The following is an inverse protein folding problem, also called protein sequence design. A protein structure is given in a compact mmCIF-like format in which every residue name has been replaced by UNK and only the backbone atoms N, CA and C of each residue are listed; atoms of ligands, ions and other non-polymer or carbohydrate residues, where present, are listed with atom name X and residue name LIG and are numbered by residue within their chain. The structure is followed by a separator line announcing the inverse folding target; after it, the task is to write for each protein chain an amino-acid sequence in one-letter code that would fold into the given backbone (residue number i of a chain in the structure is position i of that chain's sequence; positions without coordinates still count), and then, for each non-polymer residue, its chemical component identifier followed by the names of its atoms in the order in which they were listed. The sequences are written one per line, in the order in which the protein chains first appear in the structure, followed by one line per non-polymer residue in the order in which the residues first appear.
data_IF_296781503526
#
_entry.id   IF_296781503526
#
_cell.length_a   1.000
_cell.length_b   1.000
_cell.length_c   1.000
_cell.angle_alpha   90.00
_cell.angle_beta   90.00
_cell.angle_gamma   90.00
#
_symmetry.space_group_name_H-M   'P 1'
#
loop_
_entity.id
_entity.type
_entity.pdbx_description
1 polymer ?
#
# COMPACT_ATOMS: atom_id res chain seq x y z
N UNK A 1 -1.74 -5.78 -15.17
CA UNK A 1 -1.12 -4.99 -14.76
C UNK A 1 0.59 -5.44 -15.18
N UNK A 2 0.76 -6.71 -14.55
CA UNK A 2 2.00 -7.09 -14.95
C UNK A 2 1.92 -7.78 -16.40
N UNK A 3 1.00 -8.09 -17.08
CA UNK A 3 0.67 -8.47 -18.55
C UNK A 3 1.35 -7.00 -19.14
N UNK A 4 1.04 -6.09 -18.75
CA UNK A 4 1.15 -4.69 -19.58
C UNK A 4 2.91 -4.64 -19.31
N UNK A 5 3.64 -4.57 -18.02
CA UNK A 5 4.56 -4.24 -17.68
C UNK A 5 6.06 -5.29 -18.53
N UNK A 6 5.11 -6.35 -18.61
CA UNK A 6 6.09 -7.62 -19.64
C UNK A 6 6.16 -6.97 -21.14
N UNK A 7 5.38 -6.52 -21.69
CA UNK A 7 4.60 -6.28 -23.00
C UNK A 7 5.23 -4.88 -23.32
N UNK A 8 5.07 -4.23 -22.43
CA UNK A 8 5.35 -2.99 -22.61
C UNK A 8 6.97 -1.82 -21.97
N UNK A 9 7.57 -2.55 -21.10
CA UNK A 9 8.57 -2.23 -20.44
C UNK A 9 9.47 -2.83 -20.62
N UNK A 10 9.97 -3.56 -22.14
CA UNK A 10 11.16 -4.38 -22.01
C UNK A 10 12.82 -4.00 -21.66
N UNK A 11 13.27 -2.83 -21.72
CA UNK A 11 14.01 -2.34 -21.63
C UNK A 11 14.59 -1.71 -20.35
N UNK A 12 13.25 -1.72 -19.75
CA UNK A 12 13.15 -0.93 -18.43
C UNK A 12 13.49 -1.47 -16.77
N UNK A 13 14.60 -1.42 -15.77
CA UNK A 13 15.05 -2.17 -14.81
C UNK A 13 14.33 -1.93 -13.43
N UNK A 14 13.37 -0.62 -13.46
CA UNK A 14 12.71 -0.37 -12.48
C UNK A 14 11.04 0.25 -13.30
N UNK A 15 10.41 -0.55 -12.32
CA UNK A 15 9.04 0.10 -12.62
C UNK A 15 8.16 1.17 -11.26
N UNK A 16 7.63 2.11 -11.92
CA UNK A 16 7.32 2.98 -10.88
C UNK A 16 5.67 2.83 -10.77
N UNK A 17 5.30 2.25 -10.37
CA UNK A 17 3.54 2.45 -9.89
C UNK A 17 3.29 3.65 -9.31
N UNK A 18 2.28 4.70 -9.48
CA UNK A 18 1.66 5.61 -8.64
C UNK A 18 -0.01 5.54 -9.33
N UNK A 19 -0.39 6.85 -8.41
CA UNK A 19 -2.06 7.42 -8.43
C UNK A 19 -1.99 8.61 -9.46
N UNK A 20 -2.92 9.32 -9.78
CA UNK A 20 -2.69 10.31 -10.94
C UNK A 20 -2.45 11.36 -10.08
N UNK A 21 -2.75 11.17 -8.62
CA UNK A 21 -2.15 12.34 -7.80
C UNK A 21 -1.40 11.96 -6.51
N UNK A 22 -0.89 10.84 -6.40
CA UNK A 22 -0.08 10.55 -5.70
C UNK A 22 0.97 9.48 -6.33
N UNK A 23 2.60 9.88 -5.11
CA UNK A 23 3.38 9.31 -5.70
C UNK A 23 4.22 9.18 -4.08
N UNK A 24 5.08 8.33 -4.56
CA UNK A 24 6.30 8.20 -3.20
C UNK A 24 7.80 9.03 -3.77
N UNK A 25 8.21 10.16 -2.94
CA UNK A 25 9.20 11.16 -3.48
C UNK A 25 10.41 10.90 -2.47
N UNK A 26 11.48 10.96 -2.80
CA UNK A 26 12.66 10.86 -2.14
C UNK A 26 13.06 11.92 -0.75
N UNK A 27 12.49 13.07 -0.79
CA UNK A 27 12.29 14.26 -0.39
C UNK A 27 10.98 14.47 0.33
N UNK A 28 11.25 14.69 1.17
CA UNK A 28 9.94 15.52 1.65
C UNK A 28 9.15 16.66 1.53
N UNK A 29 8.43 16.71 0.07
CA UNK A 29 7.97 17.58 -0.15
C UNK A 29 6.29 18.12 0.33
N UNK A 30 5.86 19.56 0.33
CA UNK A 30 4.50 19.66 0.33
C UNK A 30 4.62 19.30 2.42
N UNK A 31 3.05 19.47 2.48
CA UNK A 31 3.19 19.88 4.37
C UNK A 31 2.17 18.51 4.90
N UNK A 32 2.90 18.25 5.89
CA UNK A 32 2.17 17.13 6.50
C UNK A 32 0.12 16.66 6.69
N UNK A 33 -0.31 15.88 6.06
CA UNK A 33 -2.00 15.84 5.98
C UNK A 33 -2.36 15.76 7.34
N UNK A 34 -3.10 17.02 8.03
CA UNK A 34 -3.80 16.44 9.44
C UNK A 34 -4.19 15.39 9.48
N UNK A 35 -5.01 14.72 8.65
CA UNK A 35 -5.77 13.85 8.58
C UNK A 35 -4.54 12.31 8.39
N UNK A 36 -4.19 12.21 7.87
CA UNK A 36 -3.25 11.55 7.62
C UNK A 36 -1.63 11.76 7.36
N UNK A 37 -1.27 11.12 8.94
CA UNK A 37 0.26 11.80 8.94
C UNK A 37 1.57 11.33 8.54
N UNK A 38 0.78 9.77 7.65
CA UNK A 38 2.04 9.29 6.61
C UNK A 38 2.03 10.02 5.02
N UNK A 39 1.02 10.71 5.43
CA UNK A 39 1.20 11.58 3.76
C UNK A 39 1.41 12.94 3.40
N UNK A 40 1.78 13.66 2.50
CA UNK A 40 2.77 15.33 2.42
C UNK A 40 1.57 15.63 1.69
N UNK A 41 1.25 16.45 1.61
CA UNK A 41 0.13 17.39 0.62
C UNK A 41 0.97 18.49 0.01
N UNK A 42 1.29 18.20 -1.23
CA UNK A 42 1.83 19.31 -2.31
C UNK A 42 1.07 20.18 -3.24
N UNK A 43 1.14 21.40 -3.19
CA UNK A 43 0.55 22.21 -4.26
C UNK A 43 1.11 22.56 -5.06
N UNK A 44 1.13 22.46 -6.61
CA UNK A 44 2.00 22.57 -7.73
C UNK A 44 2.57 24.00 -8.34
N UNK A 45 1.13 24.62 -7.90
CA UNK A 45 1.48 26.03 -8.26
C UNK A 45 1.82 26.95 -7.61
N UNK A 46 2.95 26.58 -5.84
CA UNK A 46 3.49 27.32 -5.17
C UNK A 46 4.84 26.39 -5.34
N UNK A 47 4.91 25.13 -5.92
CA UNK A 47 5.80 24.82 -5.89
C UNK A 47 7.39 24.78 -7.22
N UNK A 48 8.00 25.70 -6.79
CA UNK A 48 9.36 26.09 -7.44
C UNK A 48 10.25 25.42 -8.23
N UNK A 49 10.03 24.02 -7.55
CA UNK A 49 11.30 23.06 -8.23
C UNK A 49 10.32 21.58 -9.31
N UNK A 50 9.10 22.17 -9.70
CA UNK A 50 8.34 21.38 -10.27
C UNK A 50 9.42 20.03 -11.35
N UNK A 51 9.99 20.76 -12.06
CA UNK A 51 10.97 19.95 -12.71
C UNK A 51 11.69 18.62 -12.39
N UNK A 52 12.37 19.19 -11.33
CA UNK A 52 13.03 18.32 -10.29
C UNK A 52 12.45 17.05 -9.67
N UNK A 53 11.13 16.78 -9.61
CA UNK A 53 10.46 16.18 -9.55
C UNK A 53 9.72 14.92 -10.56
N UNK A 54 10.01 15.47 -11.55
CA UNK A 54 9.09 14.54 -13.10
C UNK A 54 10.40 13.49 -13.37
N UNK A 55 11.46 12.98 -12.99
CA UNK A 55 11.84 12.08 -13.34
C UNK A 55 13.15 11.56 -11.78
N UNK A 56 12.98 10.24 -10.78
CA UNK A 56 12.97 9.42 -9.93
C UNK A 56 13.59 8.31 -10.49
N UNK A 57 14.92 7.89 -10.21
CA UNK A 57 15.65 6.74 -10.52
C UNK A 57 16.73 5.92 -9.42
N UNK A 58 15.99 5.15 -8.37
CA UNK A 58 16.65 4.49 -7.17
C UNK A 58 18.24 4.30 -7.90
N UNK A 59 19.21 4.68 -6.62
CA UNK A 59 20.52 4.64 -6.76
C UNK A 59 20.44 3.07 -7.41
N UNK A 60 21.36 2.41 -8.08
CA UNK A 60 21.84 0.73 -8.53
C UNK A 60 22.26 -0.26 -6.94
N UNK A 61 22.69 0.45 -6.17
CA UNK A 61 22.43 -0.12 -4.60
C UNK A 61 21.28 -0.22 -4.05
N UNK A 62 20.52 0.78 -3.93
CA UNK A 62 19.13 0.40 -3.59
C UNK A 62 18.12 0.88 -4.80
N UNK A 63 17.38 -0.25 -4.84
CA UNK A 63 16.73 -0.66 -6.41
C UNK A 63 15.14 -0.77 -6.06
N UNK A 64 15.04 0.22 -4.72
CA UNK A 64 13.58 0.60 -4.13
C UNK A 64 13.23 1.82 -3.82
N UNK A 65 11.71 2.50 -4.02
CA UNK A 65 11.72 4.00 -3.83
C UNK A 65 10.39 3.44 -3.03
N UNK A 66 9.74 3.18 -1.83
CA UNK A 66 8.76 3.11 -1.38
C UNK A 66 8.60 3.45 -0.09
N UNK A 67 7.10 3.50 0.26
CA UNK A 67 6.26 4.39 1.34
C UNK A 67 7.56 3.90 2.48
N UNK A 68 7.23 4.93 3.78
CA UNK A 68 7.41 4.54 4.98
C UNK A 68 6.69 3.76 5.76
N UNK A 69 7.36 2.76 6.55
CA UNK A 69 6.46 1.47 7.54
C UNK A 69 5.51 1.93 8.38
N UNK A 70 4.63 1.99 8.56
CA UNK A 70 3.40 2.45 9.23
C UNK A 70 3.50 1.02 10.62
N UNK A 71 3.52 1.20 12.05
CA UNK A 71 3.49 0.48 13.10
C UNK A 71 1.83 0.60 13.25
N UNK A 72 1.28 -0.89 13.53
CA UNK A 72 0.11 -0.83 13.76
C UNK A 72 0.03 -1.54 15.16
N UNK A 73 -0.81 -0.99 16.53
CA UNK A 73 -0.86 -1.29 17.83
C UNK A 73 -1.04 -3.10 17.89
N UNK A 74 -1.96 -3.86 17.05
CA UNK A 74 -2.36 -4.77 17.56
C UNK A 74 -1.90 -6.07 16.13
N UNK A 75 -2.28 -6.26 15.64
CA UNK A 75 -1.66 -6.57 14.05
C UNK A 75 -2.45 -5.78 12.87
N UNK A 76 -1.85 -6.55 11.66
CA UNK A 76 -2.56 -6.65 10.30
C UNK A 76 -3.69 -7.37 10.35
N UNK A 77 -3.96 -8.16 11.46
CA UNK A 77 -5.78 -8.58 11.04
C UNK A 77 -6.38 -7.55 11.70
N UNK A 78 -6.00 -7.30 13.14
CA UNK A 78 -6.88 -6.30 14.09
C UNK A 78 -7.04 -4.93 13.46
N UNK A 79 -5.68 -4.72 12.75
CA UNK A 79 -6.18 -3.29 11.73
C UNK A 79 -7.01 -3.54 10.64
N UNK A 80 -7.30 -4.79 9.94
CA UNK A 80 -8.26 -4.76 8.97
C UNK A 80 -9.72 -5.53 9.46
N UNK A 81 -9.70 -5.43 10.15
CA UNK A 81 -10.91 -6.22 11.26
C UNK A 81 -11.39 -4.78 12.07
N UNK A 82 -10.70 -3.55 11.85
CA UNK A 82 -11.61 -2.18 12.31
C UNK A 82 -12.02 -1.86 11.69
N UNK A 83 -11.92 -1.91 9.87
CA UNK A 83 -12.67 -0.92 8.89
C UNK A 83 -12.97 -1.94 7.99
N UNK A 84 -12.78 -3.37 8.00
CA UNK A 84 -13.17 -4.37 6.88
C UNK A 84 -13.81 -5.01 7.62
N UNK A 85 -14.36 -6.60 6.96
CA UNK A 85 -14.89 -7.74 7.20
C UNK A 85 -13.50 -8.34 7.67
N UNK A 86 -13.73 -8.89 8.78
CA UNK A 86 -12.78 -9.52 9.61
C UNK A 86 -12.03 -11.33 8.27
N UNK A 87 -13.66 -11.51 8.43
CA UNK A 87 -13.72 -12.69 7.75
C UNK A 87 -12.78 -13.20 5.72
N UNK A 88 -12.85 -11.73 5.59
CA UNK A 88 -12.42 -11.46 3.90
C UNK A 88 -10.65 -11.79 4.53
N UNK A 89 -9.97 -11.15 5.25
CA UNK A 89 -8.61 -11.51 5.66
C UNK A 89 -8.47 -12.79 5.63
N UNK A 90 -9.17 -13.58 6.64
CA UNK A 90 -9.01 -14.63 7.16
C UNK A 90 -8.85 -15.49 5.26
N UNK A 91 -9.87 -15.50 4.98
CA UNK A 91 -10.16 -16.12 3.63
C UNK A 91 -9.28 -15.64 2.53
N UNK A 92 -8.54 -14.67 2.66
CA UNK A 92 -7.69 -14.63 1.27
C UNK A 92 -6.44 -15.09 2.08
N UNK A 93 -6.28 -15.32 3.54
CA UNK A 93 -5.06 -15.76 3.89
C UNK A 93 -4.94 -17.11 3.89
N UNK A 94 -6.43 -17.97 3.53
CA UNK A 94 -6.35 -19.28 3.75
C UNK A 94 -5.59 -19.72 2.05
N UNK A 95 -6.79 -19.06 1.46
CA UNK A 95 -6.94 -18.60 0.07
C UNK A 95 -4.79 -18.61 -0.52
N UNK A 96 -4.19 -17.60 0.01
CA UNK A 96 -2.92 -17.59 -0.27
C UNK A 96 -2.04 -18.55 0.20
N UNK A 97 -2.71 -19.62 1.82
CA UNK A 97 -1.84 -21.05 1.59
C UNK A 97 -2.51 -21.84 0.77
N UNK A 98 -3.30 -22.03 0.24
CA UNK A 98 -3.86 -23.18 0.03
C UNK A 98 -3.19 -22.77 -2.30
N UNK A 99 -2.62 -21.95 -2.57
CA UNK A 99 -1.85 -21.50 -3.68
C UNK A 99 -0.65 -21.60 -3.82
N UNK A 100 0.06 -21.65 -2.64
CA UNK A 100 1.76 -21.39 -2.18
C UNK A 100 2.10 -20.21 -1.81
N UNK A 101 1.38 -19.31 -2.31
CA UNK A 101 1.97 -18.01 -1.77
C UNK A 101 2.57 -17.79 -0.27
N UNK A 102 1.65 -18.17 0.23
CA UNK A 102 2.29 -18.40 2.03
C UNK A 102 2.66 -19.85 2.39
N UNK A 103 3.25 -20.40 2.98
CA UNK A 103 3.32 -21.36 3.74
C UNK A 103 2.45 -21.17 5.47
N UNK A 104 1.95 -22.32 6.22
CA UNK A 104 1.08 -21.80 7.72
C UNK A 104 2.03 -20.97 8.43
N UNK A 105 3.26 -21.25 8.35
CA UNK A 105 4.26 -20.00 9.46
C UNK A 105 4.49 -18.80 8.96
N UNK A 106 4.01 -18.45 7.71
CA UNK A 106 4.20 -17.08 7.03
C UNK A 106 2.54 -16.56 6.94
N UNK A 107 1.68 -17.71 7.25
CA UNK A 107 0.62 -16.94 7.18
C UNK A 107 0.26 -16.59 8.70
N UNK A 108 1.27 -17.01 9.63
CA UNK A 108 0.45 -16.81 10.72
C UNK A 108 1.37 -15.57 11.46
N UNK A 109 2.86 -15.00 10.56
CA UNK A 109 3.49 -14.00 10.62
C UNK A 109 2.64 -12.54 9.80
N UNK A 110 1.97 -13.07 8.89
CA UNK A 110 1.19 -11.97 8.68
C UNK A 110 -0.03 -11.68 9.00
N UNK A 111 -1.08 -12.17 9.86
CA UNK A 111 -2.09 -11.93 10.32
C UNK A 111 -1.24 -11.35 11.83
N UNK A 112 -0.12 -12.00 12.07
CA UNK A 112 0.24 -11.03 13.46
C UNK A 112 1.17 -9.88 13.08
N UNK A 113 1.31 -9.69 11.52
CA UNK A 113 2.52 -8.57 11.80
C UNK A 113 1.70 -7.45 11.80
N UNK A 114 2.87 -6.63 12.75
CA UNK A 114 2.28 -4.83 13.13
C UNK A 114 3.65 -4.00 12.11
N UNK A 115 3.92 -4.27 11.24
CA UNK A 115 4.42 -3.21 10.10
C UNK A 115 3.92 -3.44 8.80
N UNK A 116 3.71 -2.14 8.15
CA UNK A 116 2.88 -2.50 7.37
C UNK A 116 3.41 -1.12 6.66
N UNK A 117 3.65 -1.59 5.22
CA UNK A 117 4.05 -0.07 4.23
C UNK A 117 3.27 0.21 3.45
N UNK A 118 1.86 1.32 3.66
CA UNK A 118 1.21 1.89 3.14
C UNK A 118 1.20 1.90 1.56
N UNK A 119 0.47 1.58 0.39
CA UNK A 119 0.62 0.99 -0.86
C UNK A 119 1.01 0.19 -1.19
N UNK A 120 1.92 -1.21 -0.30
CA UNK A 120 1.75 -2.00 -0.54
C UNK A 120 3.05 -2.06 -1.74
N UNK A 121 3.11 -2.92 -2.50
CA UNK A 121 3.96 -3.40 -3.94
C UNK A 121 3.01 -2.45 -5.01
N UNK A 122 2.28 -1.48 -4.93
CA UNK A 122 0.80 -0.94 -5.52
C UNK A 122 1.31 0.34 -5.54
N UNK A 123 2.90 1.15 -5.04
CA UNK A 123 3.17 2.47 -5.07
C UNK A 123 4.21 2.61 -4.33
N UNK A 124 5.18 2.62 -5.32
CA UNK A 124 6.57 3.02 -5.26
C UNK A 124 7.44 2.62 -6.73
N UNK A 125 8.38 2.47 -6.40
CA UNK A 125 9.43 2.26 -7.48
C UNK A 125 10.02 0.69 -6.97
N UNK A 126 10.43 -0.24 -8.07
CA UNK A 126 10.58 -1.57 -7.70
C UNK A 126 11.65 -2.02 -8.49
N UNK A 127 12.42 -3.21 -8.24
CA UNK A 127 12.93 -3.83 -9.58
C UNK A 127 12.19 -4.65 -10.69
N UNK A 128 11.82 -4.72 -11.34
CA UNK A 128 11.19 -4.77 -12.05
C UNK A 128 10.66 -6.63 -12.19
N UNK A 129 11.38 -7.37 -12.11
CA UNK A 129 11.43 -8.44 -12.37
C UNK A 129 11.05 -9.32 -10.80
N UNK A 130 11.08 -8.39 -9.82
CA UNK A 130 10.46 -8.95 -8.53
C UNK A 130 9.27 -8.74 -8.37
N UNK A 131 8.81 -7.45 -8.78
CA UNK A 131 7.22 -7.32 -9.30
C UNK A 131 7.03 -7.55 -9.96
N UNK A 132 6.88 -7.73 -11.10
CA UNK A 132 6.31 -8.75 -11.87
C UNK A 132 5.63 -9.97 -11.64
N UNK A 133 7.05 -11.08 -10.80
CA UNK A 133 6.51 -12.08 -10.06
C UNK A 133 5.52 -11.95 -9.09
N UNK A 134 5.43 -10.79 -7.99
CA UNK A 134 4.47 -10.43 -7.02
C UNK A 134 3.14 -10.43 -7.13
N UNK A 135 3.20 -9.37 -8.31
CA UNK A 135 2.50 -8.39 -9.10
C UNK A 135 1.49 -9.74 -9.30
N UNK A 136 1.93 -10.94 -10.15
CA UNK A 136 1.19 -11.77 -11.04
C UNK A 136 0.47 -12.72 -10.07
N UNK A 137 0.96 -13.06 -8.90
CA UNK A 137 0.97 -13.62 -7.58
C UNK A 137 -0.23 -13.28 -7.06
N UNK A 138 -0.10 -12.26 -6.44
CA UNK A 138 -1.36 -11.10 -5.85
C UNK A 138 -2.57 -11.27 -6.74
N UNK A 139 -2.80 -10.99 -8.17
CA UNK A 139 -3.33 -10.77 -9.16
C UNK A 139 -3.97 -12.22 -9.12
N UNK A 140 -3.65 -13.37 -9.27
CA UNK A 140 -3.83 -14.53 -9.47
C UNK A 140 -5.27 -14.89 -8.20
N UNK A 141 -4.47 -14.11 -7.13
CA UNK A 141 -5.36 -14.76 -5.61
C UNK A 141 -6.25 -13.80 -5.35
N UNK A 142 -5.95 -12.65 -6.07
CA UNK A 142 -7.29 -11.68 -5.51
C UNK A 142 -8.60 -12.07 -7.00
N UNK A 143 -8.35 -12.52 -8.14
CA UNK A 143 -8.97 -13.52 -9.30
C UNK A 143 -9.52 -14.50 -8.76
N UNK A 144 -8.98 -15.53 -7.95
CA UNK A 144 -9.47 -16.67 -7.39
C UNK A 144 -10.15 -16.05 -5.67
N UNK A 145 -10.50 -15.00 -4.84
CA UNK A 145 -10.60 -15.04 -4.11
C UNK A 145 -12.18 -14.66 -4.78
N UNK A 146 -12.53 -13.55 -5.74
CA UNK A 146 -13.38 -13.31 -6.46
C UNK A 146 -14.21 -14.26 -7.25
N UNK A 147 -13.50 -15.44 -7.57
CA UNK A 147 -13.95 -16.63 -8.23
C UNK A 147 -15.26 -17.41 -7.00
N UNK A 148 -14.53 -17.67 -5.66
CA UNK A 148 -15.01 -18.19 -4.57
C UNK A 148 -15.58 -17.40 -3.68
N UNK A 149 -15.58 -16.07 -3.22
CA UNK A 149 -16.35 -15.55 -2.82
C UNK A 149 -17.12 -13.85 -3.05
N UNK A 150 -16.79 -13.67 -4.68
CA UNK A 150 -17.59 -13.14 -5.36
C UNK A 150 -18.81 -12.60 -5.16
N UNK A 151 -19.75 -13.31 -4.78
CA UNK A 151 -21.68 -13.19 -4.54
C UNK A 151 -21.54 -12.80 -3.28
N UNK A 152 -20.79 -12.58 -2.03
CA UNK A 152 -20.56 -12.18 -0.99
C UNK A 152 -20.03 -10.59 -0.99
N UNK A 153 -18.87 -10.52 -1.56
CA UNK A 153 -18.74 -9.27 -2.51
C UNK A 153 -19.60 -8.30 -2.97
N UNK A 154 -19.96 -9.08 -3.97
CA UNK A 154 -21.16 -8.18 -4.68
C UNK A 154 -22.43 -7.70 -3.73
N UNK A 155 -22.39 -8.07 -2.39
CA UNK A 155 -23.65 -7.34 -1.78
C UNK A 155 -23.14 -6.21 -0.62
N UNK A 156 -21.59 -5.98 -0.85
CA UNK A 156 -21.20 -4.84 -0.01
C UNK A 156 -20.96 -3.42 -0.86
N UNK A 157 -21.10 -2.62 -0.11
CA UNK A 157 -21.37 -1.60 -0.32
C UNK A 157 -20.25 -0.88 -1.02
N UNK A 158 -20.21 0.65 -1.00
CA UNK A 158 -19.10 1.24 -2.29
C UNK A 158 -17.89 1.37 -1.36
N UNK A 159 -17.56 0.94 -0.21
CA UNK A 159 -16.49 1.29 0.35
C UNK A 159 -16.28 -0.58 0.58
N UNK A 160 -16.52 -1.59 1.26
CA UNK A 160 -16.07 -2.45 1.34
C UNK A 160 -15.99 -3.63 0.22
N UNK A 161 -16.93 -2.96 -1.25
CA UNK A 161 -16.34 -3.63 -2.58
C UNK A 161 -14.75 -3.75 -2.88
N UNK A 162 -14.05 -2.99 -2.56
CA UNK A 162 -13.05 -2.74 -2.60
C UNK A 162 -11.88 -3.77 -1.73
N UNK A 163 -12.20 -4.81 -1.01
CA UNK A 163 -11.96 -5.44 0.01
C UNK A 163 -10.70 -6.32 -1.18
N UNK A 164 -10.56 -6.71 -1.98
CA UNK A 164 -9.59 -7.24 -2.44
C UNK A 164 -8.25 -6.35 -2.76
N UNK A 165 -8.22 -4.93 -3.01
CA UNK A 165 -7.53 -4.32 -3.60
C UNK A 165 -7.03 -3.37 -1.61
N UNK A 166 -7.57 -3.98 -0.53
CA UNK A 166 -7.56 -3.53 0.69
C UNK A 166 -6.20 -4.62 1.69
N UNK A 167 -6.93 -6.07 1.01
CA UNK A 167 -6.28 -7.48 1.24
C UNK A 167 -5.14 -7.43 0.42
N UNK A 168 -4.67 -7.01 -1.01
CA UNK A 168 -3.33 -6.89 -1.95
C UNK A 168 -2.55 -6.65 -1.63
N UNK A 169 -2.74 -5.09 -0.98
CA UNK A 169 -1.81 -3.96 -0.07
C UNK A 169 -0.90 -4.21 0.75
N UNK A 170 -2.19 -5.18 1.86
CA UNK A 170 -1.41 -5.66 3.28
C UNK A 170 -0.41 -7.07 2.94
N UNK A 171 -1.10 -8.05 2.48
CA UNK A 171 -0.21 -8.91 1.64
C UNK A 171 0.84 -8.94 0.52
N UNK A 172 0.77 -8.12 -0.11
CA UNK A 172 1.69 -7.38 -1.11
C UNK A 172 3.08 -6.96 0.21
N UNK A 173 2.05 -5.49 1.32
CA UNK A 173 3.31 -5.11 1.79
C UNK A 173 4.03 -6.38 2.76
N UNK A 174 3.22 -7.02 3.57
CA UNK A 174 3.89 -8.55 3.99
C UNK A 174 5.01 -9.03 3.23
N UNK A 175 4.98 -9.32 2.03
CA UNK A 175 6.00 -9.64 1.11
C UNK A 175 6.96 -9.17 0.66
N UNK A 176 6.23 -7.54 0.61
CA UNK A 176 7.66 -6.39 0.50
C UNK A 176 8.37 -6.91 1.30
N UNK A 177 8.19 -6.76 2.99
CA UNK A 177 9.15 -6.58 4.72
C UNK A 177 9.84 -7.73 4.10
N UNK A 178 9.71 -9.16 4.03
CA UNK A 178 10.17 -9.90 4.16
C UNK A 178 11.05 -9.87 2.92
N UNK A 179 10.79 -9.86 1.76
CA UNK A 179 11.65 -9.37 0.79
C UNK A 179 13.11 -8.88 0.94
N UNK A 180 12.76 -7.53 1.70
CA UNK A 180 13.76 -6.78 2.00
C UNK A 180 14.50 -7.32 3.08
N UNK A 181 13.85 -7.80 4.13
CA UNK A 181 14.67 -8.65 5.18
C UNK A 181 15.87 -8.91 4.83
N UNK A 182 15.25 -10.26 3.57
CA UNK A 182 15.78 -11.38 3.18
C UNK A 182 17.09 -10.49 2.47
N UNK A 183 16.98 -9.60 1.91
CA UNK A 183 17.67 -9.22 0.70
C UNK A 183 18.97 -8.59 1.20
N UNK A 184 18.76 -7.80 2.20
CA UNK A 184 19.47 -6.88 2.91
C UNK A 184 20.00 -7.27 3.83
N UNK A 185 19.65 -8.96 4.44
CA UNK A 185 20.23 -9.41 5.75
C UNK A 185 19.68 -8.37 6.94
N UNK A 186 18.27 -8.11 7.09
CA UNK A 186 18.06 -7.05 8.20
C UNK A 186 18.48 -5.82 8.32
N UNK A 187 19.62 -5.27 7.02
CA UNK A 187 20.14 -3.85 7.30
C UNK A 187 19.63 -3.09 6.11
N UNK A 188 18.39 -2.94 6.73
CA UNK A 188 17.80 -2.49 5.44
C UNK A 188 18.03 -1.01 4.65
N UNK A 189 18.23 -0.78 3.76
CA UNK A 189 19.09 1.41 3.41
C UNK A 189 17.82 1.92 3.88
N UNK A 190 18.27 3.29 4.99
CA UNK A 190 16.92 4.11 4.82
C UNK A 190 16.79 4.88 3.95
N UNK A 191 17.55 5.15 2.53
CA UNK A 191 17.30 5.84 1.72
C UNK A 191 16.18 5.16 0.37
N UNK A 192 15.60 3.98 0.67
CA UNK A 192 14.81 3.36 -0.02
C UNK A 192 12.94 3.58 0.52
N UNK A 193 12.89 4.19 1.91
CA UNK A 193 11.67 4.40 2.42
C UNK A 193 11.85 6.32 1.85
N UNK A 194 10.70 6.52 0.92
CA UNK A 194 10.38 7.60 1.24
C UNK A 194 9.67 8.25 1.40
N UNK A 195 8.88 9.81 1.49
CA UNK A 195 7.64 9.98 1.84
C UNK A 195 6.29 10.20 0.69
N UNK A 196 5.44 9.44 1.11
CA UNK A 196 3.82 9.43 0.07
C UNK A 196 3.32 10.85 -0.23
N UNK A 197 3.43 11.37 -0.88
CA UNK A 197 3.02 12.69 -1.26
C UNK A 197 1.54 12.97 -2.82
N UNK A 198 0.94 13.44 -1.94
CA UNK A 198 -0.44 14.01 -2.92
C UNK A 198 -0.58 15.12 -3.43
N UNK A 199 -0.61 15.25 -5.04
CA UNK A 199 -0.60 16.67 -5.07
C UNK A 199 -2.42 17.15 -4.96
N UNK A 200 -2.27 18.19 -4.39
CA UNK A 200 -3.30 19.23 -4.41
C UNK A 200 -3.40 20.31 -5.01
N UNK A 201 -4.67 21.04 -4.96
CA UNK A 201 -4.63 22.06 -6.54
C UNK A 201 -5.60 23.40 -5.26
N UNK A 202 -4.89 24.67 -5.65
CA UNK A 202 -5.45 25.39 -4.80
C UNK A 202 -5.67 25.21 -3.11
N UNK A 203 -6.69 25.61 -2.48
CA UNK A 203 -6.95 25.32 -1.57
C UNK A 203 -7.27 23.77 -0.91
N UNK A 204 -7.28 23.22 -1.87
CA UNK A 204 -7.94 21.69 -1.94
C UNK A 204 -6.75 21.10 -0.87
N UNK A 205 -7.59 19.96 0.36
CA UNK A 205 -6.90 19.69 0.71
C UNK A 205 -7.08 17.58 -0.08
N UNK A 206 -6.39 16.83 1.20
CA UNK A 206 -6.56 15.33 0.64
C UNK A 206 -7.84 14.97 1.51
N UNK A 207 -8.91 14.57 0.08
CA UNK A 207 -9.80 13.52 1.07
C UNK A 207 -9.44 12.12 0.84
N UNK A 208 -9.38 10.97 1.25
CA UNK A 208 -9.97 9.70 1.48
C UNK A 208 -11.06 9.45 -0.06
N UNK A 209 -11.05 8.49 -0.67
CA UNK A 209 -12.52 8.36 -1.56
C UNK A 209 -13.19 7.66 -0.07
N UNK A 210 -14.12 8.58 -0.03
CA UNK A 210 -15.66 8.39 0.75
C UNK A 210 -16.72 8.54 -0.46
N UNK A 211 -16.78 7.28 -0.96
CA UNK A 211 -18.03 6.55 -1.02
C UNK A 211 -18.93 6.49 -0.03
N UNK A 212 -19.96 7.43 -0.01
CA UNK A 212 -20.80 7.36 1.46
C UNK A 212 -20.44 6.70 2.15
N UNK A 213 -19.86 7.15 3.52
CA UNK A 213 -19.76 7.41 4.72
C UNK A 213 -21.09 8.03 5.44
N UNK A 214 -21.92 7.03 5.79
CA UNK A 214 -22.75 7.77 6.89
C UNK A 214 -22.57 8.72 8.16
N UNK A 215 -22.89 10.00 7.42
CA UNK A 215 -22.37 11.38 8.34
C UNK A 215 -22.57 11.35 9.83
N UNK A 216 -23.18 10.18 10.56
CA UNK A 216 -22.64 9.88 11.39
C UNK A 216 -21.75 8.97 12.34
N UNK A 217 -20.40 8.88 11.29
CA UNK A 217 -19.54 8.24 11.93
C UNK A 217 -17.63 9.09 11.71
N UNK A 218 -18.28 10.51 12.09
CA UNK A 218 -17.08 11.23 12.18
C UNK A 218 -17.35 11.12 13.61
N UNK A 219 -15.76 11.06 14.56
CA UNK A 219 -15.48 11.40 16.06
C UNK A 219 -15.03 10.34 16.71
N UNK A 220 -15.38 8.99 16.26
CA UNK A 220 -15.00 7.83 17.04
C UNK A 220 -13.36 7.31 16.74
N UNK A 221 -12.31 7.62 15.71
CA UNK A 221 -10.99 7.36 16.00
C UNK A 221 -10.29 8.62 16.23
N UNK A 222 -10.79 9.70 16.64
CA UNK A 222 -10.48 10.90 17.34
C UNK A 222 -10.29 11.11 18.63
N UNK A 223 -11.28 10.54 19.08
CA UNK A 223 -11.31 10.57 20.85
C UNK A 223 -10.50 9.58 21.53
N UNK A 224 -9.71 8.19 20.60
CA UNK A 224 -8.66 7.54 21.30
C UNK A 224 -7.44 8.08 21.34
N UNK A 225 -6.98 9.19 20.68
CA UNK A 225 -5.65 9.49 20.50
C UNK A 225 -5.47 10.85 20.99
N UNK A 226 -6.45 11.68 21.82
CA UNK A 226 -6.46 13.05 22.64
C UNK A 226 -6.52 12.91 24.21
N UNK A 227 -6.58 11.73 24.47
CA UNK A 227 -5.93 11.78 26.01
C UNK A 227 -4.52 10.48 26.58
N UNK A 228 -3.37 10.68 26.13
CA UNK A 228 -2.05 10.28 26.79
C UNK A 228 -1.43 11.40 26.26
N UNK A 229 -1.11 13.03 27.58
CA UNK A 229 -0.03 13.87 27.38
C UNK A 229 1.03 12.55 28.18
#
# INVERSE_FOLDING_TARGET
MPIAIQRFSSDADFIEISNYRKRILPSAEGLESYKFPTLRELNLENFGRAAELSVFIPRAEHEFLIAQPLHVKNSILGHYAAVHRRQDILDYTSLAVEMGILDSQSASEFLAAKHFIPGGIELGIYPKGWLVQTLSSIELLGREFLNRYGSRVKKYNAFQIRAVGFLSERLGSFILIRHLVEKYSNNIPADIFGYMTVIVEGDSRYSAGLTDRPKNRLDSYNRKHRQVR
#
